data_IF_020861055572
#
_entry.id   IF_020861055572
#
_cell.length_a   1.000
_cell.length_b   1.000
_cell.length_c   1.000
_cell.angle_alpha   90.00
_cell.angle_beta   90.00
_cell.angle_gamma   90.00
#
_symmetry.space_group_name_H-M   'P 1'
#
loop_
_entity.id
_entity.type
_entity.pdbx_description
1 polymer ?
#
# COMPACT_ATOMS: atom_id res chain seq x y z
N UNK A 1 38.38 39.60 59.13
CA UNK A 1 38.04 40.03 57.84
C UNK A 1 37.57 38.88 57.31
N UNK A 2 36.26 38.68 57.36
CA UNK A 2 36.13 36.84 57.14
C UNK A 2 35.31 37.24 55.38
N UNK A 3 35.70 37.08 54.41
CA UNK A 3 34.84 37.23 53.17
C UNK A 3 33.43 36.52 52.74
N UNK A 4 32.34 37.11 52.79
CA UNK A 4 30.75 36.19 52.75
C UNK A 4 31.01 36.07 51.08
N UNK A 5 31.23 35.13 50.06
CA UNK A 5 30.77 35.09 49.06
C UNK A 5 30.30 33.78 48.20
N UNK A 6 31.25 32.84 49.19
CA UNK A 6 31.46 31.46 48.29
C UNK A 6 29.73 30.44 48.71
N UNK A 7 29.26 30.87 49.63
CA UNK A 7 28.52 29.62 50.38
C UNK A 7 27.20 30.01 49.19
N UNK A 8 26.98 31.18 48.79
CA UNK A 8 25.76 31.96 48.06
C UNK A 8 25.87 31.26 46.70
N UNK A 9 26.79 31.26 46.12
CA UNK A 9 26.96 30.66 44.68
C UNK A 9 26.96 29.23 44.13
N UNK A 10 26.91 28.48 45.38
CA UNK A 10 27.13 26.89 45.55
C UNK A 10 25.51 26.63 45.87
N UNK A 11 24.48 27.26 46.56
CA UNK A 11 23.22 27.24 47.10
C UNK A 11 22.01 27.43 45.92
N UNK A 12 22.82 27.73 45.07
CA UNK A 12 21.83 28.73 43.87
C UNK A 12 22.44 27.73 42.64
N UNK A 13 23.55 27.35 42.25
CA UNK A 13 23.53 26.29 41.71
C UNK A 13 22.73 25.35 42.16
N UNK A 14 22.92 24.12 43.36
CA UNK A 14 22.25 23.22 44.09
C UNK A 14 20.50 23.39 43.61
N UNK A 15 19.80 24.98 43.49
CA UNK A 15 18.76 24.82 43.61
C UNK A 15 17.99 25.30 41.92
N UNK A 16 18.98 25.94 41.23
CA UNK A 16 18.90 25.48 39.32
C UNK A 16 19.23 24.06 39.10
N UNK A 17 19.88 23.07 39.35
CA UNK A 17 19.45 21.63 39.46
C UNK A 17 18.25 20.80 39.82
N UNK A 18 17.76 21.06 41.00
CA UNK A 18 17.12 20.45 41.36
C UNK A 18 15.58 21.16 41.29
N UNK A 19 15.61 22.22 40.49
CA UNK A 19 14.78 22.88 39.94
C UNK A 19 14.92 22.47 38.02
N UNK A 20 15.45 21.74 37.70
CA UNK A 20 16.05 20.94 36.57
C UNK A 20 15.20 19.96 36.43
N UNK A 21 15.88 19.22 37.70
CA UNK A 21 15.51 17.96 37.80
C UNK A 21 13.69 17.77 37.87
N UNK A 22 13.08 18.70 38.75
CA UNK A 22 11.61 18.91 38.63
C UNK A 22 11.10 19.21 37.57
N UNK A 23 11.86 19.79 36.68
CA UNK A 23 11.25 19.78 35.40
C UNK A 23 10.66 18.52 34.06
N UNK A 24 11.90 17.81 34.32
CA UNK A 24 12.29 17.16 33.30
C UNK A 24 11.19 15.97 33.94
N UNK A 25 11.27 15.62 35.39
CA UNK A 25 9.87 14.86 36.15
C UNK A 25 8.53 15.35 35.76
N UNK A 26 8.26 16.72 35.43
CA UNK A 26 7.16 17.50 35.48
C UNK A 26 6.75 17.05 33.78
N UNK A 27 7.50 16.62 32.96
CA UNK A 27 7.29 16.81 31.58
C UNK A 27 6.70 15.12 31.49
N UNK A 28 7.69 14.31 32.33
CA UNK A 28 6.69 12.73 32.38
C UNK A 28 5.54 12.49 32.92
N UNK A 29 5.20 13.33 33.94
CA UNK A 29 4.45 13.30 34.83
C UNK A 29 3.05 13.49 33.85
N UNK A 30 2.72 14.22 33.16
CA UNK A 30 1.50 14.71 32.43
C UNK A 30 1.18 13.60 30.84
N UNK A 31 1.86 12.29 31.08
CA UNK A 31 1.59 11.09 30.56
C UNK A 31 0.01 10.72 31.09
N UNK A 32 -0.85 11.43 30.63
CA UNK A 32 -2.05 10.61 30.45
C UNK A 32 -2.72 9.80 31.84
N UNK A 33 -3.27 10.61 32.62
CA UNK A 33 -3.56 9.65 33.91
C UNK A 33 -4.70 8.61 33.80
N UNK A 34 -5.55 8.27 32.55
CA UNK A 34 -6.66 7.51 32.49
C UNK A 34 -5.72 5.87 31.66
N UNK A 35 -4.69 5.86 31.15
CA UNK A 35 -3.77 4.52 30.46
C UNK A 35 -2.87 3.43 31.71
N UNK A 36 -3.38 2.64 31.42
CA UNK A 36 -2.78 1.94 32.49
C UNK A 36 -1.66 0.57 31.55
N UNK A 37 -0.52 1.13 31.99
CA UNK A 37 0.61 0.22 31.20
C UNK A 37 0.17 -1.76 31.83
N UNK A 38 0.32 -2.41 31.05
CA UNK A 38 0.11 -3.86 31.53
C UNK A 38 1.62 -4.23 31.21
N UNK A 39 1.89 -5.11 32.19
CA UNK A 39 3.02 -6.02 32.31
C UNK A 39 3.31 -6.79 31.64
N UNK A 40 3.74 -7.28 30.55
CA UNK A 40 3.72 -8.09 29.03
C UNK A 40 4.10 -9.93 29.38
N UNK A 41 2.65 -10.25 29.56
CA UNK A 41 2.98 -11.97 29.90
C UNK A 41 3.80 -12.52 28.43
N UNK A 42 3.51 -13.94 28.44
CA UNK A 42 4.55 -14.86 27.38
C UNK A 42 4.08 -14.32 25.85
N UNK A 43 5.29 -14.23 25.28
CA UNK A 43 5.40 -13.45 23.96
C UNK A 43 5.37 -11.90 23.96
N UNK A 44 5.30 -11.42 24.87
CA UNK A 44 4.93 -10.15 25.31
C UNK A 44 3.27 -9.53 24.70
N UNK A 45 2.64 -10.32 25.07
CA UNK A 45 1.03 -10.40 24.82
C UNK A 45 1.26 -9.52 26.12
N UNK A 46 -0.17 -8.54 25.82
CA UNK A 46 -1.01 -7.27 26.62
C UNK A 46 -2.00 -7.31 26.22
N UNK A 47 -2.98 -7.18 27.04
CA UNK A 47 -4.42 -6.64 27.08
C UNK A 47 -4.50 -5.67 25.64
N UNK A 48 -5.77 -5.79 25.12
CA UNK A 48 -5.76 -5.18 24.11
C UNK A 48 -6.05 -3.18 24.52
N UNK A 49 -6.84 -3.15 25.28
CA UNK A 49 -6.82 -1.85 26.21
C UNK A 49 -5.77 -1.33 26.74
N UNK A 50 -4.76 -1.99 27.05
CA UNK A 50 -3.58 -1.38 27.40
C UNK A 50 -2.84 -0.17 26.49
N UNK A 51 -2.18 0.38 27.30
CA UNK A 51 -1.47 1.66 26.65
C UNK A 51 -0.43 0.93 25.72
N UNK A 52 0.48 -0.04 26.17
CA UNK A 52 1.55 -0.62 25.52
C UNK A 52 1.08 -1.97 24.22
N UNK A 53 -0.01 -1.51 23.84
CA UNK A 53 -0.46 -2.70 23.09
C UNK A 53 -0.16 -1.84 21.51
N UNK A 54 0.41 -3.11 20.81
CA UNK A 54 1.06 -2.01 19.63
C UNK A 54 -0.21 -3.04 18.35
N UNK A 55 -1.42 -3.98 19.05
CA UNK A 55 -2.22 -4.76 17.84
C UNK A 55 -3.66 -4.38 18.89
N UNK A 56 -4.28 -4.11 17.57
CA UNK A 56 -5.99 -4.20 17.94
C UNK A 56 -6.86 -5.54 18.40
N UNK A 57 -6.49 -6.86 18.05
CA UNK A 57 -6.17 -8.11 17.99
C UNK A 57 -5.00 -8.61 18.87
N UNK A 58 -5.85 -10.27 19.12
CA UNK A 58 -4.44 -10.65 19.51
C UNK A 58 -3.70 -12.00 18.27
N UNK A 59 -2.72 -11.62 17.99
CA UNK A 59 -1.88 -11.79 16.52
C UNK A 59 -1.77 -13.22 16.77
N UNK A 60 -2.50 -14.18 15.69
CA UNK A 60 -2.12 -15.77 16.02
C UNK A 60 -1.04 -16.16 15.10
N UNK A 61 0.31 -16.76 15.55
CA UNK A 61 1.39 -17.22 14.29
C UNK A 61 1.21 -18.20 13.53
N UNK A 62 0.42 -19.13 13.14
CA UNK A 62 -0.09 -19.98 12.42
C UNK A 62 -0.81 -19.49 11.33
N UNK A 63 -1.79 -18.73 11.23
CA UNK A 63 -2.24 -18.32 10.24
C UNK A 63 -1.46 -17.41 9.67
N UNK A 64 -0.40 -16.40 10.39
CA UNK A 64 0.58 -15.44 9.73
C UNK A 64 1.49 -16.02 8.98
N UNK A 65 1.70 -17.55 9.47
CA UNK A 65 2.83 -17.98 9.18
C UNK A 65 2.03 -18.95 7.40
N UNK A 66 0.72 -19.90 7.53
CA UNK A 66 0.20 -19.93 6.41
C UNK A 66 -0.09 -19.15 5.18
N UNK A 67 -0.30 -18.17 5.94
CA UNK A 67 -0.22 -16.79 4.54
C UNK A 67 1.22 -16.48 3.97
N UNK A 68 2.14 -16.32 4.70
CA UNK A 68 3.41 -16.33 4.51
C UNK A 68 3.80 -17.17 3.76
N UNK A 69 3.38 -18.58 3.49
CA UNK A 69 3.64 -19.50 2.81
C UNK A 69 3.15 -19.43 1.27
N UNK A 70 1.93 -18.77 1.37
CA UNK A 70 0.94 -18.61 0.43
C UNK A 70 1.34 -17.51 -0.65
N UNK A 71 1.74 -16.60 -0.20
CA UNK A 71 2.28 -15.30 -0.74
C UNK A 71 3.86 -16.02 -0.98
N UNK A 72 4.83 -16.44 -0.44
CA UNK A 72 5.76 -17.19 -0.90
C UNK A 72 5.83 -18.01 -2.06
N UNK A 73 5.10 -18.72 -2.21
CA UNK A 73 4.49 -19.81 -3.42
C UNK A 73 3.97 -18.75 -4.80
N UNK A 74 3.23 -17.67 -4.40
CA UNK A 74 3.02 -16.72 -5.63
C UNK A 74 4.15 -15.80 -5.99
N UNK A 75 5.07 -15.61 -4.67
CA UNK A 75 6.44 -14.83 -5.07
C UNK A 75 7.07 -15.41 -6.45
N UNK A 76 6.98 -17.00 -5.74
CA UNK A 76 8.14 -18.23 -6.82
C UNK A 76 7.46 -18.21 -8.46
N UNK A 77 6.23 -18.53 -8.17
CA UNK A 77 5.40 -18.53 -9.59
C UNK A 77 5.52 -17.73 -10.62
N UNK A 78 5.48 -16.39 -9.76
CA UNK A 78 5.39 -14.75 -10.80
C UNK A 78 7.15 -14.87 -10.70
N UNK A 79 7.90 -14.80 -10.60
CA UNK A 79 9.29 -14.91 -10.82
C UNK A 79 9.82 -16.51 -11.75
N UNK A 80 9.06 -17.40 -11.79
CA UNK A 80 9.62 -17.91 -12.77
C UNK A 80 8.28 -17.67 -14.28
N UNK A 81 7.35 -16.87 -13.93
CA UNK A 81 6.45 -16.87 -15.53
C UNK A 81 7.24 -15.70 -15.63
N UNK A 82 7.44 -14.35 -15.36
CA UNK A 82 8.72 -13.59 -15.24
C UNK A 82 9.50 -13.56 -15.97
N UNK A 83 10.64 -14.99 -15.84
CA UNK A 83 11.88 -15.26 -16.69
C UNK A 83 11.27 -16.29 -17.74
N UNK A 84 10.28 -16.75 -17.28
CA UNK A 84 9.98 -17.82 -18.71
C UNK A 84 9.24 -17.22 -20.13
N UNK A 85 8.15 -15.95 -19.81
CA UNK A 85 7.94 -14.96 -20.77
C UNK A 85 8.66 -13.90 -21.02
N UNK A 86 9.81 -13.49 -20.54
CA UNK A 86 11.27 -12.47 -20.50
C UNK A 86 10.32 -10.78 -20.38
N UNK A 87 9.55 -10.75 -20.21
CA UNK A 87 8.69 -9.55 -19.66
C UNK A 87 9.19 -8.76 -18.63
N UNK A 88 10.41 -7.74 -18.98
CA UNK A 88 10.82 -7.20 -17.67
C UNK A 88 9.78 -6.38 -16.72
N UNK A 89 8.84 -5.75 -17.24
CA UNK A 89 7.88 -5.30 -16.49
C UNK A 89 7.39 -6.08 -15.28
N UNK A 90 7.40 -7.38 -15.71
CA UNK A 90 6.94 -8.62 -14.38
C UNK A 90 7.43 -8.77 -12.65
N UNK A 91 8.67 -7.45 -13.07
CA UNK A 91 9.26 -7.52 -11.52
C UNK A 91 8.23 -6.68 -10.88
N UNK A 92 7.66 -5.86 -11.38
CA UNK A 92 6.76 -5.04 -10.61
C UNK A 92 5.59 -6.06 -9.81
N UNK A 93 5.42 -7.36 -10.39
CA UNK A 93 4.48 -7.85 -9.59
C UNK A 93 4.67 -8.50 -8.59
N UNK A 94 6.05 -9.00 -9.38
CA UNK A 94 6.96 -9.80 -7.77
C UNK A 94 7.47 -9.33 -6.75
N UNK A 95 7.83 -8.08 -6.88
CA UNK A 95 8.10 -7.02 -5.82
C UNK A 95 6.34 -7.19 -5.01
N UNK A 96 5.44 -6.73 -5.48
CA UNK A 96 4.19 -6.94 -4.90
C UNK A 96 4.24 -7.89 -4.07
N UNK A 97 4.18 -9.31 -4.93
CA UNK A 97 3.70 -10.60 -3.90
C UNK A 97 5.07 -10.81 -2.51
N UNK A 98 6.35 -10.36 -3.67
CA UNK A 98 7.29 -10.55 -1.96
C UNK A 98 7.25 -9.47 -1.26
N UNK A 99 6.39 -8.40 -0.94
CA UNK A 99 6.35 -7.45 0.28
C UNK A 99 5.04 -8.06 0.79
N UNK A 100 4.59 -8.53 0.09
CA UNK A 100 3.27 -9.59 1.30
C UNK A 100 3.68 -10.61 1.77
N UNK A 101 4.57 -11.40 0.90
CA UNK A 101 5.51 -12.27 1.85
C UNK A 101 6.44 -12.14 3.07
N UNK A 102 7.01 -11.24 2.85
CA UNK A 102 8.08 -10.22 3.87
C UNK A 102 7.05 -9.59 5.15
N UNK A 103 5.63 -9.16 5.02
CA UNK A 103 4.85 -8.39 5.72
C UNK A 103 4.12 -9.54 6.49
N UNK A 104 3.66 -11.07 6.38
CA UNK A 104 3.31 -11.91 6.75
C UNK A 104 4.41 -12.52 7.76
N UNK A 105 5.79 -12.55 7.17
CA UNK A 105 6.90 -13.13 8.14
C UNK A 105 7.09 -12.59 9.11
N UNK A 106 7.13 -10.61 8.90
CA UNK A 106 7.12 -10.17 10.29
C UNK A 106 5.89 -10.19 11.07
N UNK A 107 4.81 -10.15 10.74
CA UNK A 107 3.50 -10.38 11.28
C UNK A 107 3.76 -11.49 12.24
N UNK A 108 4.03 -12.82 11.50
CA UNK A 108 4.37 -14.01 12.53
C UNK A 108 5.30 -13.73 13.62
N UNK A 109 6.53 -13.11 13.15
CA UNK A 109 7.56 -12.64 14.39
C UNK A 109 7.20 -12.13 15.29
N UNK A 110 6.42 -10.91 15.01
CA UNK A 110 5.87 -10.34 15.54
C UNK A 110 4.17 -11.09 17.13
N UNK A 111 3.49 -11.63 16.22
CA UNK A 111 3.02 -12.76 17.49
C UNK A 111 3.69 -13.42 18.17
N UNK A 112 4.98 -13.23 17.76
CA UNK A 112 6.21 -14.51 18.92
C UNK A 112 6.84 -12.86 20.07
N UNK A 113 6.24 -12.22 19.87
CA UNK A 113 7.01 -10.52 20.32
C UNK A 113 6.48 -9.91 20.12
N UNK A 114 5.39 -9.84 20.86
CA UNK A 114 4.14 -8.26 20.55
C UNK A 114 4.73 -6.97 20.90
N UNK A 115 5.72 -6.99 22.00
CA UNK A 115 6.35 -5.71 22.13
C UNK A 115 7.33 -4.89 21.14
N UNK A 116 7.43 -5.65 20.45
CA UNK A 116 8.41 -5.29 18.92
C UNK A 116 7.72 -4.35 18.48
N UNK A 117 8.00 -2.86 18.43
CA UNK A 117 7.46 -2.34 17.49
C UNK A 117 7.35 -2.26 16.23
N UNK A 118 8.98 -2.14 15.82
CA UNK A 118 9.50 -2.58 14.76
C UNK A 118 8.95 -3.68 13.74
N UNK A 119 8.57 -4.85 14.47
CA UNK A 119 8.23 -5.89 13.94
C UNK A 119 6.25 -5.48 13.22
N UNK A 120 5.58 -4.67 14.33
CA UNK A 120 4.17 -4.38 14.06
C UNK A 120 4.53 -3.58 13.43
N UNK A 121 5.05 -2.90 13.03
CA UNK A 121 5.44 -1.36 12.29
C UNK A 121 5.70 -1.73 10.49
N UNK A 122 6.58 -2.58 10.93
CA UNK A 122 7.10 -3.29 9.03
C UNK A 122 6.39 -3.80 8.59
N UNK A 123 5.98 -5.27 9.08
CA UNK A 123 4.57 -5.45 8.39
C UNK A 123 3.54 -4.63 8.28
N UNK A 124 3.33 -3.60 8.54
CA UNK A 124 1.95 -3.19 8.40
C UNK A 124 2.62 -2.16 7.14
N UNK A 125 3.35 -1.46 7.44
CA UNK A 125 3.48 -1.04 5.73
C UNK A 125 4.21 -0.99 4.59
N UNK A 126 4.29 -2.35 4.87
CA UNK A 126 4.90 -3.00 4.14
C UNK A 126 3.00 -4.19 3.41
N UNK A 127 2.82 -4.07 4.07
CA UNK A 127 1.14 -4.59 3.82
C UNK A 127 0.34 -3.80 3.13
N UNK A 128 0.49 -2.47 3.43
CA UNK A 128 -0.30 -1.00 2.82
C UNK A 128 0.31 -1.32 1.97
N UNK A 129 1.70 -1.13 1.14
CA UNK A 129 2.73 -0.95 0.11
C UNK A 129 2.57 -1.86 -0.78
N UNK A 130 2.44 -3.01 -0.72
CA UNK A 130 2.34 -3.91 -1.92
C UNK A 130 0.62 -3.77 -2.77
N UNK A 131 0.05 -3.51 -2.83
CA UNK A 131 -1.01 -3.69 -3.48
C UNK A 131 -0.98 -2.34 -4.41
N UNK A 132 -0.13 -1.09 -3.96
CA UNK A 132 0.63 -0.47 -4.92
C UNK A 132 1.04 -1.23 -5.85
N UNK A 133 2.32 -2.06 -5.38
CA UNK A 133 2.64 -3.01 -6.66
C UNK A 133 1.81 -3.15 -7.52
N UNK A 134 0.87 -3.95 -7.37
CA UNK A 134 -0.14 -4.93 -8.23
C UNK A 134 -0.81 -3.93 -8.70
N UNK A 135 -1.26 -3.02 -8.61
CA UNK A 135 -1.71 -1.80 -9.59
C UNK A 135 -1.12 -1.45 -10.07
N UNK A 136 0.27 -0.96 -10.27
CA UNK A 136 0.81 -0.11 -10.85
C UNK A 136 1.32 -1.61 -12.31
N UNK A 137 1.40 -3.00 -11.80
CA UNK A 137 1.60 -3.66 -12.87
C UNK A 137 0.20 -3.71 -13.37
N UNK A 138 -0.90 -3.55 -12.90
CA UNK A 138 -2.44 -3.80 -13.83
C UNK A 138 -2.19 -2.49 -14.59
N UNK A 139 -2.11 -1.52 -14.35
CA UNK A 139 -2.02 -0.53 -14.85
C UNK A 139 -0.89 -0.36 -16.49
N UNK A 140 0.19 -0.98 -15.93
CA UNK A 140 0.88 -1.42 -17.00
C UNK A 140 0.88 -2.40 -17.95
N UNK A 141 0.40 -3.25 -17.46
CA UNK A 141 -0.53 -4.10 -18.45
C UNK A 141 -1.71 -3.84 -19.36
N UNK A 142 -2.04 -3.38 -18.92
CA UNK A 142 -3.72 -2.57 -19.18
C UNK A 142 -3.23 -1.65 -20.36
N UNK A 143 -1.39 -0.45 -20.13
CA UNK A 143 -1.45 0.11 -21.14
C UNK A 143 -0.75 -0.23 -22.41
N UNK A 144 0.04 -1.78 -22.09
CA UNK A 144 0.96 -2.89 -23.11
C UNK A 144 -0.32 -3.17 -24.17
N UNK A 145 -1.67 -3.82 -23.43
CA UNK A 145 -2.96 -4.82 -24.19
C UNK A 145 -3.21 -3.24 -25.00
N UNK A 146 -3.42 -2.18 -24.54
CA UNK A 146 -3.94 -1.05 -25.32
C UNK A 146 -3.37 -0.33 -26.50
N UNK A 147 -2.02 -0.59 -26.42
CA UNK A 147 -0.97 -0.08 -27.83
C UNK A 147 -1.08 -1.10 -28.28
N UNK A 148 -1.02 -2.45 -27.92
CA UNK A 148 -0.92 -3.88 -28.51
C UNK A 148 -1.82 -3.96 -29.50
N UNK A 149 -3.11 -3.56 -28.97
CA UNK A 149 -4.41 -3.98 -29.93
C UNK A 149 -5.49 -2.92 -30.25
N UNK A 150 -4.38 -1.66 -30.37
CA UNK A 150 -4.75 -0.27 -30.61
C UNK A 150 -5.62 -0.68 -31.90
N UNK A 151 -6.77 -0.31 -32.38
CA UNK A 151 -7.39 -0.55 -33.73
C UNK A 151 -8.39 1.15 -33.55
N UNK A 152 -8.10 1.35 -35.05
CA UNK A 152 -7.50 1.29 -36.07
C UNK A 152 -5.83 1.73 -36.12
N UNK A 153 -4.76 0.90 -36.58
CA UNK A 153 -3.51 0.84 -35.66
C UNK A 153 -2.78 2.41 -36.80
N UNK A 154 -3.56 2.90 -37.61
CA UNK A 154 -3.28 4.14 -37.93
C UNK A 154 -3.66 5.49 -37.15
N UNK A 155 -4.73 5.02 -36.53
CA UNK A 155 -5.53 6.23 -35.68
C UNK A 155 -4.50 6.65 -34.83
N UNK A 156 -4.40 7.52 -34.10
CA UNK A 156 -3.63 8.54 -32.88
C UNK A 156 -4.06 7.31 -31.52
N UNK A 157 -3.20 7.13 -31.44
CA UNK A 157 -2.85 5.95 -29.86
C UNK A 157 -3.23 6.81 -28.57
N UNK A 158 -4.45 7.47 -28.19
CA UNK A 158 -4.75 7.86 -27.50
C UNK A 158 -6.41 7.34 -27.46
N UNK A 159 -6.83 7.07 -25.76
CA UNK A 159 -7.84 6.76 -25.30
C UNK A 159 -8.57 7.80 -24.65
N UNK A 160 -9.80 8.45 -24.91
CA UNK A 160 -10.14 9.26 -23.70
C UNK A 160 -9.72 10.50 -24.09
N UNK A 161 -8.65 10.63 -25.36
CA UNK A 161 -8.19 12.13 -25.39
C UNK A 161 -6.28 12.13 -24.58
N UNK A 162 -6.12 10.63 -23.93
CA UNK A 162 -5.28 10.95 -23.37
C UNK A 162 -4.30 9.76 -23.49
N UNK A 163 -2.62 10.28 -24.46
CA UNK A 163 -1.89 9.59 -25.09
C UNK A 163 -1.63 8.09 -23.75
N UNK A 164 -1.95 6.61 -24.80
CA UNK A 164 -1.70 5.29 -23.83
C UNK A 164 -0.47 5.28 -23.22
N UNK A 165 0.63 5.55 -23.62
CA UNK A 165 1.77 5.74 -22.91
C UNK A 165 2.00 6.64 -22.37
N UNK A 166 0.88 7.70 -21.25
CA UNK A 166 0.90 8.62 -20.30
C UNK A 166 0.09 7.52 -19.35
N UNK A 167 -0.91 6.89 -19.65
CA UNK A 167 -1.88 6.24 -18.65
C UNK A 167 -1.33 5.68 -17.45
N UNK A 168 -0.33 4.76 -17.45
CA UNK A 168 0.05 3.89 -16.57
C UNK A 168 1.20 5.30 -15.25
N UNK A 169 1.36 6.19 -16.10
CA UNK A 169 2.44 7.06 -15.20
C UNK A 169 1.25 8.53 -14.27
N UNK A 170 -0.01 8.08 -14.86
CA UNK A 170 -1.28 9.33 -14.29
C UNK A 170 -1.31 8.31 -13.41
N UNK A 171 -1.94 7.49 -13.43
CA UNK A 171 -2.42 6.63 -12.31
C UNK A 171 -1.31 5.95 -11.35
N UNK A 172 0.01 5.41 -11.74
CA UNK A 172 0.75 5.26 -10.58
C UNK A 172 1.09 6.08 -9.83
N UNK A 173 1.26 7.51 -10.37
CA UNK A 173 1.51 8.84 -9.36
C UNK A 173 0.39 9.29 -8.62
N UNK A 174 -1.22 8.83 -8.96
CA UNK A 174 -2.35 8.94 -8.43
C UNK A 174 -2.39 8.68 -7.17
N UNK A 175 -1.85 6.64 -6.96
CA UNK A 175 -1.83 5.91 -6.46
C UNK A 175 -0.98 6.32 -5.30
N UNK A 176 0.43 6.90 -5.74
CA UNK A 176 1.79 6.99 -4.78
C UNK A 176 0.62 8.05 -4.01
N UNK A 177 1.02 9.15 -4.53
CA UNK A 177 0.23 10.19 -3.81
C UNK A 177 -1.35 9.56 -2.90
N UNK A 178 -2.08 8.57 -3.06
CA UNK A 178 -3.03 8.82 -2.28
C UNK A 178 -2.05 7.47 -0.99
N UNK A 179 -1.26 7.09 -1.47
CA UNK A 179 -0.58 6.42 -0.41
C UNK A 179 0.01 7.29 0.59
N UNK A 180 0.82 8.41 -0.15
CA UNK A 180 1.30 9.32 1.28
C UNK A 180 0.45 9.50 1.92
N UNK A 181 -1.01 10.24 1.72
CA UNK A 181 -1.86 10.80 2.34
C UNK A 181 -2.76 9.76 3.72
N UNK A 182 -2.55 8.47 3.11
CA UNK A 182 -2.78 7.36 3.97
C UNK A 182 -1.47 7.31 5.20
N UNK A 183 -0.76 7.16 4.90
CA UNK A 183 1.02 6.90 5.63
C UNK A 183 0.57 8.49 6.50
N UNK A 184 0.39 9.50 6.20
CA UNK A 184 0.62 10.52 6.93
C UNK A 184 -0.87 10.50 7.91
N UNK A 185 -2.02 9.69 7.39
CA UNK A 185 -3.39 9.57 8.43
C UNK A 185 -2.62 8.75 9.36
N UNK A 186 -2.22 7.62 8.82
CA UNK A 186 -1.83 6.54 9.86
C UNK A 186 -0.99 6.91 10.78
N UNK A 187 0.55 7.62 10.52
CA UNK A 187 1.33 8.27 11.66
C UNK A 187 0.59 8.75 12.81
N UNK A 188 -0.43 9.39 11.86
CA UNK A 188 -0.98 10.24 12.94
C UNK A 188 -2.28 10.00 14.14
N UNK A 189 -2.49 8.46 13.45
CA UNK A 189 -3.51 7.36 14.12
C UNK A 189 -2.79 6.48 15.31
N UNK A 190 -1.19 6.70 14.94
CA UNK A 190 -0.86 5.86 15.60
C UNK A 190 -0.37 6.31 17.11
N UNK A 191 -0.37 5.08 18.48
CA UNK A 191 -0.19 5.58 19.79
C UNK A 191 1.27 5.85 19.54
N UNK A 192 1.62 6.78 20.41
CA UNK A 192 2.78 7.74 20.55
C UNK A 192 3.36 9.33 19.39
N UNK A 193 2.44 9.44 18.51
CA UNK A 193 2.62 10.45 18.19
C UNK A 193 2.07 11.89 19.03
N UNK A 194 1.96 11.95 19.97
CA UNK A 194 1.04 13.57 21.02
C UNK A 194 -0.20 12.86 21.28
N UNK A 195 -1.07 12.20 20.22
CA UNK A 195 -2.47 11.91 20.47
C UNK A 195 -3.01 10.62 21.22
N UNK A 196 -3.60 11.25 21.94
CA UNK A 196 -3.88 10.52 23.44
C UNK A 196 -5.06 8.78 23.16
N UNK A 197 -4.71 8.16 23.51
CA UNK A 197 -5.50 6.65 23.62
C UNK A 197 -6.51 7.01 23.41
N UNK A 198 -6.60 7.73 24.23
CA UNK A 198 -7.56 8.18 24.96
C UNK A 198 -9.16 8.28 24.46
N UNK A 199 -8.88 9.85 22.79
CA UNK A 199 -9.16 9.86 22.20
C UNK A 199 -10.03 9.04 20.74
N UNK A 200 -8.47 7.69 20.87
CA UNK A 200 -9.04 6.59 20.26
C UNK A 200 -10.18 6.01 20.09
N UNK A 201 -11.00 5.74 21.33
CA UNK A 201 -11.98 5.31 21.68
C UNK A 201 -13.20 5.96 22.09
N UNK A 202 -12.81 7.77 21.23
CA UNK A 202 -14.01 8.26 21.04
C UNK A 202 -14.92 7.68 20.04
N UNK A 203 -16.36 7.83 20.21
CA UNK A 203 -17.12 6.99 18.92
C UNK A 203 -17.05 7.75 17.28
N UNK A 204 -15.93 8.62 17.32
CA UNK A 204 -15.95 9.10 16.31
C UNK A 204 -13.96 9.14 15.60
N UNK A 205 -14.27 9.00 14.22
CA UNK A 205 -12.57 8.41 13.70
C UNK A 205 -11.59 9.46 14.27
N UNK A 206 -10.41 9.33 14.91
CA UNK A 206 -9.30 10.90 15.47
C UNK A 206 -9.09 11.41 13.99
N UNK A 207 -8.59 12.43 13.83
CA UNK A 207 -8.36 12.91 12.80
C UNK A 207 -7.50 12.35 11.36
N UNK A 208 -6.27 12.07 12.54
CA UNK A 208 -5.43 11.05 11.99
C UNK A 208 -5.85 10.03 11.21
N UNK A 209 -6.70 9.11 11.48
CA UNK A 209 -7.76 8.34 10.58
C UNK A 209 -8.33 8.61 9.54
N UNK A 210 -9.11 10.11 9.66
CA UNK A 210 -9.97 10.35 8.53
C UNK A 210 -9.25 10.95 7.35
N UNK A 211 -8.01 11.32 7.54
CA UNK A 211 -7.04 11.59 6.79
C UNK A 211 -6.62 10.24 6.22
N UNK A 212 -5.98 9.11 6.83
CA UNK A 212 -6.00 7.82 5.96
C UNK A 212 -7.50 7.61 5.48
N UNK A 213 -8.51 7.74 5.74
CA UNK A 213 -9.83 7.22 5.12
C UNK A 213 -10.05 8.31 3.77
N UNK A 214 -9.87 9.34 3.91
CA UNK A 214 -9.40 9.89 2.59
C UNK A 214 -8.20 9.85 1.31
N UNK A 215 -7.64 9.25 1.52
CA UNK A 215 -6.14 8.72 1.15
C UNK A 215 -6.92 7.45 0.15
N UNK A 216 -7.51 6.62 1.23
CA UNK A 216 -8.40 5.29 0.55
C UNK A 216 -9.55 6.11 -0.43
N UNK A 217 -9.85 6.19 -0.17
CA UNK A 217 -11.25 7.30 -0.94
C UNK A 217 -10.53 7.68 -2.08
N UNK A 218 -9.36 8.53 -2.36
CA UNK A 218 -8.71 9.08 -3.89
C UNK A 218 -8.50 8.16 -4.49
N UNK A 219 -7.71 6.88 -3.78
CA UNK A 219 -7.14 5.56 -4.82
C UNK A 219 -8.15 4.98 -5.20
N UNK A 220 -9.49 4.41 -4.49
CA UNK A 220 -10.53 3.83 -4.82
C UNK A 220 -11.37 4.57 -6.18
N UNK A 221 -11.20 6.00 -6.43
CA UNK A 221 -11.72 7.04 -7.05
C UNK A 221 -10.65 6.75 -8.23
N UNK A 222 -9.60 6.97 -8.49
CA UNK A 222 -8.71 6.13 -9.31
C UNK A 222 -8.60 5.13 -10.01
N UNK A 223 -9.16 4.32 -9.08
CA UNK A 223 -9.39 2.56 -9.55
C UNK A 223 -10.52 2.71 -10.72
N UNK A 224 -11.58 3.54 -10.00
CA UNK A 224 -12.68 3.30 -10.98
C UNK A 224 -12.83 4.77 -11.94
N UNK A 225 -11.73 5.70 -12.08
CA UNK A 225 -11.81 6.25 -13.09
C UNK A 225 -11.11 5.13 -14.49
N UNK A 226 -10.00 4.34 -13.89
CA UNK A 226 -9.28 3.42 -14.59
C UNK A 226 -10.25 2.22 -15.03
N UNK A 227 -11.41 2.21 -14.08
CA UNK A 227 -11.83 1.06 -15.08
C UNK A 227 -13.00 1.58 -15.77
N UNK A 228 -12.85 3.29 -16.18
CA UNK A 228 -13.65 3.50 -17.22
C UNK A 228 -12.58 3.43 -18.33
N UNK A 229 -11.21 3.69 -18.50
CA UNK A 229 -10.81 3.64 -19.32
C UNK A 229 -10.59 1.90 -19.91
N UNK A 230 -10.40 1.17 -19.22
CA UNK A 230 -10.61 -0.67 -19.37
C UNK A 230 -12.10 -0.35 -20.28
N UNK A 231 -13.34 -0.01 -19.95
CA UNK A 231 -14.58 -0.26 -20.51
C UNK A 231 -14.68 0.21 -21.78
N UNK A 232 -13.81 1.68 -21.69
CA UNK A 232 -14.24 2.70 -22.86
C UNK A 232 -13.36 1.22 -24.41
N UNK A 233 -12.17 1.11 -23.79
CA UNK A 233 -11.40 0.13 -24.30
C UNK A 233 -11.56 -0.82 -24.92
N UNK A 234 -12.86 -1.77 -24.07
CA UNK A 234 -13.12 -3.12 -23.97
C UNK A 234 -14.50 -2.38 -25.40
N UNK A 235 -15.26 -1.54 -25.36
CA UNK A 235 -16.31 -0.99 -25.89
C UNK A 235 -16.13 -1.17 -27.00
N UNK A 236 -14.94 -0.13 -27.63
CA UNK A 236 -14.07 0.11 -29.29
C UNK A 236 -13.30 -1.47 -29.50
N UNK A 237 -13.05 -2.14 -28.57
CA UNK A 237 -12.10 -2.90 -29.71
C UNK A 237 -13.46 -4.31 -30.17
N UNK A 238 -14.56 -4.17 -29.19
CA UNK A 238 -16.07 -5.10 -29.46
C UNK A 238 -16.44 -4.77 -30.98
N UNK A 239 -15.93 -3.60 -31.48
CA UNK A 239 -16.49 -2.94 -32.83
C UNK A 239 -16.07 -3.35 -34.13
N UNK A 240 -14.29 -3.63 -33.62
CA UNK A 240 -13.33 -3.98 -34.56
C UNK A 240 -13.45 -5.43 -34.89
N UNK A 241 -13.15 -5.49 -36.17
CA UNK A 241 -12.63 -6.95 -36.64
C UNK A 241 -11.44 -7.00 -35.63
N UNK A 242 -11.45 -8.60 -35.39
CA UNK A 242 -9.78 -9.04 -34.32
C UNK A 242 -9.35 -9.01 -35.63
N UNK A 243 -7.91 -8.87 -35.06
CA UNK A 243 -6.37 -9.16 -35.79
C UNK A 243 -6.34 -10.98 -35.77
N UNK A 244 -6.52 -11.22 -37.14
CA UNK A 244 -6.39 -13.03 -37.03
C UNK A 244 -4.84 -13.74 -36.73
N UNK A 245 -4.20 -12.63 -36.39
CA UNK A 245 -2.77 -13.34 -36.19
C UNK A 245 -2.40 -12.83 -34.54
N UNK A 246 -3.24 -12.33 -33.53
CA UNK A 246 -3.25 -12.22 -32.57
C UNK A 246 -3.80 -12.61 -31.58
N UNK A 247 -3.00 -12.99 -30.46
CA UNK A 247 -3.97 -13.91 -29.91
C UNK A 247 -5.10 -13.31 -28.98
N UNK A 248 -6.61 -13.44 -28.95
CA UNK A 248 -7.39 -12.91 -27.70
C UNK A 248 -6.90 -12.06 -26.87
N UNK A 249 -7.36 -10.71 -26.74
CA UNK A 249 -7.51 -9.76 -25.87
C UNK A 249 -8.11 -9.77 -24.59
N UNK A 250 -9.68 -10.83 -24.91
CA UNK A 250 -10.61 -10.90 -23.90
C UNK A 250 -9.99 -11.32 -22.61
N UNK A 251 -9.34 -12.53 -22.26
CA UNK A 251 -9.19 -13.70 -21.41
C UNK A 251 -8.50 -12.30 -20.34
N UNK A 252 -7.31 -11.42 -21.06
CA UNK A 252 -6.89 -10.82 -20.41
C UNK A 252 -7.04 -9.57 -19.46
N UNK A 253 -7.99 -8.88 -20.18
CA UNK A 253 -8.95 -7.96 -19.94
C UNK A 253 -9.36 -8.42 -18.53
N UNK A 254 -10.66 -9.55 -18.98
CA UNK A 254 -11.40 -9.71 -17.57
C UNK A 254 -10.49 -9.88 -16.55
N UNK A 255 -9.24 -10.35 -16.89
CA UNK A 255 -8.57 -10.99 -15.50
C UNK A 255 -8.09 -9.52 -15.10
N UNK A 256 -7.90 -8.65 -15.60
CA UNK A 256 -7.23 -7.46 -14.73
C UNK A 256 -8.49 -6.58 -14.52
N UNK A 257 -9.82 -6.92 -14.94
CA UNK A 257 -11.16 -6.40 -14.38
C UNK A 257 -11.39 -7.34 -12.79
N UNK A 258 -11.17 -8.80 -12.90
CA UNK A 258 -10.93 -9.87 -11.48
C UNK A 258 -10.47 -9.38 -10.69
N UNK A 259 -8.90 -8.54 -11.04
CA UNK A 259 -7.57 -8.35 -10.08
C UNK A 259 -8.12 -7.10 -9.42
N UNK A 260 -8.80 -5.85 -10.56
CA UNK A 260 -9.35 -4.81 -9.97
C UNK A 260 -10.23 -4.83 -9.30
N UNK A 261 -11.32 -5.82 -9.57
CA UNK A 261 -12.67 -6.13 -7.94
C UNK A 261 -11.76 -6.52 -7.32
N UNK A 262 -10.78 -7.38 -6.59
CA UNK A 262 -10.84 -7.62 -5.71
C UNK A 262 -9.55 -7.10 -4.75
N UNK A 263 -9.08 -5.94 -5.72
CA UNK A 263 -8.28 -4.39 -4.85
C UNK A 263 -9.35 -3.65 -4.36
N UNK A 264 -10.27 -3.64 -4.98
CA UNK A 264 -11.96 -2.77 -4.48
C UNK A 264 -12.25 -3.12 -3.46
N UNK A 265 -12.66 -4.69 -3.38
CA UNK A 265 -13.21 -5.03 -1.76
C UNK A 265 -12.32 -5.36 -1.17
N UNK A 266 -10.87 -5.48 -0.95
CA UNK A 266 -9.91 -4.72 -0.05
C UNK A 266 -9.82 -3.45 0.52
N UNK A 267 -10.12 -2.28 -0.32
CA UNK A 267 -10.37 -1.14 -0.14
C UNK A 267 -11.71 -0.90 0.36
N UNK A 268 -12.67 -1.41 0.37
CA UNK A 268 -14.33 -0.92 1.28
C UNK A 268 -13.61 -1.78 2.30
N UNK A 269 -13.48 -3.16 2.43
CA UNK A 269 -12.85 -3.60 3.84
C UNK A 269 -12.48 -2.82 4.90
N UNK A 270 -11.20 -2.08 4.31
CA UNK A 270 -10.39 -0.86 5.35
C UNK A 270 -10.99 0.28 5.04
N UNK A 271 -11.79 1.19 4.57
CA UNK A 271 -12.93 2.02 4.63
C UNK A 271 -13.65 1.47 5.96
N UNK A 272 -14.17 -0.25 5.45
CA UNK A 272 -15.49 -0.27 6.72
C UNK A 272 -15.02 -0.31 7.60
N UNK A 273 -13.69 -0.95 8.41
CA UNK A 273 -12.52 -1.57 9.52
C UNK A 273 -12.56 -0.23 10.31
N UNK A 274 -12.42 1.26 9.66
CA UNK A 274 -11.90 2.24 10.21
C UNK A 274 -12.84 3.03 9.99
N UNK A 275 -13.69 2.99 9.28
CA UNK A 275 -14.88 4.04 9.09
C UNK A 275 -15.42 4.51 10.70
N UNK A 276 -15.77 3.62 11.23
CA UNK A 276 -16.29 3.39 12.87
C UNK A 276 -15.38 3.63 13.73
N UNK A 277 -13.96 4.28 13.42
CA UNK A 277 -13.03 4.43 14.57
C UNK A 277 -12.82 2.81 15.03
N UNK A 278 -11.71 2.89 15.82
CA UNK A 278 -11.14 1.93 17.00
C UNK A 278 -11.94 1.91 18.13
N UNK A 279 -13.56 1.29 17.94
CA UNK A 279 -14.19 1.81 19.36
C UNK A 279 -14.63 0.29 19.56
N UNK A 280 -15.07 -0.06 21.01
CA UNK A 280 -15.83 -0.98 21.16
C UNK A 280 -17.35 -1.50 20.54
N UNK A 281 -17.93 -0.54 20.09
CA UNK A 281 -19.04 -0.25 19.16
C UNK A 281 -18.89 -1.13 17.53
N UNK A 282 -17.28 -0.79 16.97
CA UNK A 282 -17.04 -1.49 15.68
C UNK A 282 -16.32 -2.64 16.18
N UNK A 283 -16.66 -3.85 15.66
CA UNK A 283 -16.28 -5.20 16.20
C UNK A 283 -14.50 -5.29 15.30
N UNK A 284 -14.80 -4.64 13.81
CA UNK A 284 -14.32 -5.15 12.78
C UNK A 284 -12.38 -5.27 12.80
N UNK A 285 -11.76 -4.14 13.54
CA UNK A 285 -10.67 -4.09 14.22
C UNK A 285 -10.07 -4.93 14.95
N UNK A 286 -11.08 -5.82 15.50
CA UNK A 286 -10.62 -6.11 16.94
C UNK A 286 -10.28 -8.14 16.53
N UNK A 287 -11.17 -8.19 15.35
CA UNK A 287 -11.21 -9.57 14.94
C UNK A 287 -10.37 -9.97 13.41
N UNK A 288 -9.40 -10.40 13.99
CA UNK A 288 -8.37 -10.68 12.71
C UNK A 288 -8.69 -11.59 11.92
N UNK A 289 -9.33 -12.37 11.80
CA UNK A 289 -10.24 -13.21 11.06
C UNK A 289 -11.09 -12.19 9.78
N UNK A 290 -11.23 -11.42 10.09
CA UNK A 290 -11.97 -10.79 8.81
C UNK A 290 -11.16 -9.74 8.02
N UNK A 291 -10.06 -9.75 8.67
CA UNK A 291 -8.57 -9.12 7.44
C UNK A 291 -8.09 -10.42 6.65
N UNK A 292 -7.99 -11.64 6.90
CA UNK A 292 -7.75 -11.99 6.27
C UNK A 292 -8.72 -12.30 5.39
N UNK A 293 -10.14 -12.39 5.23
CA UNK A 293 -11.35 -12.86 4.60
C UNK A 293 -11.48 -12.01 3.14
N UNK A 294 -11.26 -10.60 4.18
CA UNK A 294 -11.90 -9.83 3.30
C UNK A 294 -10.42 -8.70 2.72
N UNK A 295 -9.35 -8.94 3.25
CA UNK A 295 -8.11 -8.27 2.26
C UNK A 295 -6.94 -8.98 1.71
N UNK A 296 -6.37 -10.02 2.94
CA UNK A 296 -5.74 -11.24 2.46
C UNK A 296 -6.02 -12.05 1.07
N UNK A 297 -7.19 -12.88 1.29
CA UNK A 297 -7.80 -13.66 0.44
C UNK A 297 -8.04 -13.14 -0.52
N UNK A 298 -8.73 -11.66 -1.14
CA UNK A 298 -8.57 -11.11 -2.20
C UNK A 298 -7.63 -10.78 -2.74
N UNK A 299 -6.42 -10.53 -2.38
CA UNK A 299 -4.95 -10.26 -2.52
C UNK A 299 -4.38 -11.72 -3.41
N UNK A 300 -4.59 -12.70 -2.51
CA UNK A 300 -4.68 -13.94 -3.22
C UNK A 300 -5.03 -14.52 -4.06
N UNK A 301 -6.38 -13.96 -4.57
CA UNK A 301 -7.09 -14.35 -5.44
C UNK A 301 -6.70 -13.62 -6.79
N UNK A 302 -5.87 -11.96 -6.27
CA UNK A 302 -5.54 -11.31 -7.40
C UNK A 302 -4.23 -11.96 -7.84
N UNK A 303 -3.41 -11.93 -7.54
CA UNK A 303 -2.41 -12.96 -7.85
C UNK A 303 -2.53 -14.25 -8.75
N UNK A 304 -3.20 -14.70 -8.11
CA UNK A 304 -3.67 -16.16 -8.81
C UNK A 304 -4.68 -16.09 -9.84
N UNK A 305 -5.14 -14.91 -10.23
CA UNK A 305 -5.63 -14.68 -11.33
C UNK A 305 -4.93 -14.02 -12.43
N UNK A 306 -3.52 -13.41 -11.80
CA UNK A 306 -2.28 -12.84 -13.01
C UNK A 306 -1.82 -14.09 -13.11
N UNK A 307 -1.43 -15.21 -12.33
CA UNK A 307 -0.79 -15.80 -12.43
C UNK A 307 -1.07 -16.98 -14.11
N UNK A 308 -2.83 -16.96 -13.97
CA UNK A 308 -3.15 -18.31 -14.50
C UNK A 308 -3.16 -16.92 -15.75
N UNK A 309 -3.83 -16.22 -15.83
CA UNK A 309 -3.91 -14.92 -17.35
C UNK A 309 -2.20 -14.05 -17.10
N UNK A 310 -1.12 -15.11 -17.52
CA UNK A 310 0.12 -13.91 -17.55
C UNK A 310 0.10 -13.31 -18.75
N UNK A 311 0.46 -11.72 -18.58
CA UNK A 311 0.35 -11.03 -19.54
C UNK A 311 1.37 -11.34 -21.28
N UNK A 312 2.44 -11.98 -20.43
CA UNK A 312 3.41 -12.92 -21.41
C UNK A 312 2.65 -13.92 -22.29
N UNK A 313 1.48 -14.44 -21.58
CA UNK A 313 0.77 -15.46 -23.48
C UNK A 313 0.45 -14.72 -24.31
N UNK A 314 -0.24 -13.22 -23.99
CA UNK A 314 -1.44 -12.43 -24.90
C UNK A 314 -0.25 -11.38 -25.66
N UNK A 315 0.23 -10.86 -25.04
CA UNK A 315 1.34 -9.83 -25.21
C UNK A 315 2.85 -10.61 -25.99
N UNK A 316 2.75 -11.35 -27.15
CA UNK A 316 4.06 -11.55 -27.71
C UNK A 316 4.62 -10.89 -28.99
N UNK A 317 5.75 -10.58 -29.17
CA UNK A 317 6.85 -10.13 -30.21
C UNK A 317 7.25 -9.13 -29.41
N UNK A 318 8.00 -8.18 -30.27
CA UNK A 318 8.55 -7.03 -30.11
C UNK A 318 7.30 -5.59 -29.89
N UNK A 319 6.17 -6.17 -30.65
CA UNK A 319 5.26 -5.05 -30.99
C UNK A 319 4.34 -4.64 -29.96
N UNK A 320 4.48 -5.77 -28.47
CA UNK A 320 3.91 -5.28 -27.74
C UNK A 320 4.78 -4.69 -26.57
N UNK A 321 6.11 -4.41 -26.81
CA UNK A 321 6.48 -3.29 -25.97
C UNK A 321 5.87 -1.49 -26.45
N UNK A 322 5.62 -0.85 -25.17
CA UNK A 322 5.85 0.26 -25.56
C UNK A 322 7.22 1.06 -26.03
N UNK A 323 7.40 2.06 -27.09
CA UNK A 323 8.34 2.94 -27.37
C UNK A 323 9.39 3.55 -26.80
N UNK A 324 10.80 3.12 -26.91
CA UNK A 324 11.44 3.82 -26.09
C UNK A 324 11.13 5.30 -26.52
N UNK A 325 11.32 6.01 -24.73
CA UNK A 325 11.53 7.97 -25.45
C UNK A 325 12.50 7.93 -26.19
N UNK A 326 12.37 8.48 -27.12
CA UNK A 326 13.73 8.98 -27.65
C UNK A 326 14.55 10.03 -27.02
N UNK A 327 15.72 9.72 -27.21
CA UNK A 327 17.14 10.95 -26.27
C UNK A 327 16.48 12.38 -26.51
N UNK A 328 16.78 13.30 -25.86
CA UNK A 328 16.58 14.75 -25.98
C UNK A 328 17.61 15.10 -27.28
N UNK A 329 18.47 14.60 -27.46
CA UNK A 329 19.32 14.56 -29.19
C UNK A 329 18.79 13.87 -30.29
N UNK A 330 18.00 12.81 -29.84
CA UNK A 330 16.99 12.21 -31.28
C UNK A 330 16.09 13.06 -31.39
N UNK A 331 15.36 13.71 -30.41
CA UNK A 331 14.23 14.44 -30.82
C UNK A 331 14.62 15.64 -31.64
N UNK A 332 15.66 16.50 -31.26
CA UNK A 332 16.37 17.47 -32.11
C UNK A 332 16.60 17.07 -33.24
N UNK A 333 17.19 15.89 -33.40
CA UNK A 333 17.44 15.58 -34.92
C UNK A 333 16.68 15.01 -35.56
N UNK A 334 15.43 14.66 -34.95
CA UNK A 334 14.05 14.50 -35.57
C UNK A 334 13.16 15.63 -36.57
N UNK A 335 13.65 16.37 -35.89
CA UNK A 335 12.63 18.10 -35.49
C UNK A 335 13.78 18.87 -37.00
N UNK A 336 14.88 18.67 -36.67
CA UNK A 336 15.79 18.94 -38.17
C UNK A 336 15.81 18.61 -39.01
N UNK A 337 15.33 17.11 -39.19
CA UNK A 337 14.93 16.71 -40.47
C UNK A 337 13.25 16.95 -40.92
N UNK A 338 12.47 16.84 -40.35
CA UNK A 338 11.63 17.20 -40.51
C UNK A 338 11.31 18.86 -40.69
N UNK A 339 12.17 19.94 -40.29
CA UNK A 339 11.92 20.85 -41.30
C UNK A 339 12.41 21.52 -42.35
N UNK A 340 13.72 20.40 -42.42
CA UNK A 340 14.26 19.96 -44.14
C UNK A 340 13.35 19.69 -45.15
N UNK A 341 12.04 18.96 -44.89
CA UNK A 341 11.52 18.35 -45.88
C UNK A 341 10.02 18.95 -46.02
#
# INVERSE_FOLDING_TARGET
MSMPGVASLAGAATRRLLHRDDWDNAGEEQENSNCVKAIPGPNGHVPIDACNSYYNFDPKFEPAVAVAILFGIFTLIHLVLGIAYRKKFSWVLIMGAAWETISFVLHALGSKDQQNIAYASAAQILFLLAPLWINAFVYMTFTRAAWYYHYPPEAQRQLLGIPITALTKIFVWADVLAFIIQGVGGSMASPGSGGDIVQSMSSAPTEGLKVYLIGMGIQQFFIVVFCLFMIHFHLRQRIGYGYADKPSWRPLIYALYATLTFITIRIIYRIAEFAGGITPSNPIPFHEEYSYALDVFPMLLALLTLAIWHPGRFLIGHDSELPKKLSRKQRKAQRKTRDLA
#
